data_IF_700138172498
#
_entry.id   IF_700138172498
#
_cell.length_a   1.000
_cell.length_b   1.000
_cell.length_c   1.000
_cell.angle_alpha   90.00
_cell.angle_beta   90.00
_cell.angle_gamma   90.00
#
_symmetry.space_group_name_H-M   'P 1'
#
loop_
_entity.id
_entity.type
_entity.pdbx_description
1 polymer ?
#
# COMPACT_ATOMS: atom_id res chain seq x y z
N UNK A 1 15.29 10.42 -13.42
CA UNK A 1 16.54 11.84 -13.16
C UNK A 1 15.71 12.76 -12.05
N UNK A 2 16.96 13.36 -10.88
CA UNK A 2 16.14 14.28 -9.92
C UNK A 2 16.36 15.63 -11.01
N UNK A 3 15.21 16.16 -10.76
CA UNK A 3 14.51 17.27 -11.36
C UNK A 3 15.67 18.50 -10.47
N UNK A 4 15.98 18.95 -11.37
CA UNK A 4 16.49 20.29 -9.86
C UNK A 4 15.55 21.60 -9.92
N UNK A 5 15.18 21.14 -8.70
CA UNK A 5 13.65 22.25 -8.79
C UNK A 5 14.05 23.57 -8.67
N UNK A 6 15.08 24.47 -8.62
CA UNK A 6 15.74 26.12 -8.01
C UNK A 6 16.80 26.12 -9.12
N UNK A 7 16.62 26.21 -10.43
CA UNK A 7 17.50 27.12 -10.85
C UNK A 7 17.89 28.24 -10.56
N UNK A 8 18.89 29.13 -10.54
CA UNK A 8 19.40 30.85 -10.38
C UNK A 8 19.16 31.04 -11.93
N UNK A 9 18.48 32.15 -11.83
CA UNK A 9 18.53 32.91 -13.28
C UNK A 9 19.03 34.81 -13.01
N UNK A 10 20.03 34.90 -13.93
CA UNK A 10 20.63 34.26 -14.84
C UNK A 10 21.68 33.55 -14.58
N UNK A 11 21.87 32.23 -15.58
CA UNK A 11 22.94 31.36 -14.73
C UNK A 11 24.54 31.77 -15.75
N UNK A 12 24.59 33.03 -16.66
CA UNK A 12 25.41 33.43 -17.16
C UNK A 12 25.91 34.53 -16.90
N UNK A 13 27.11 34.89 -16.30
CA UNK A 13 27.72 36.26 -15.94
C UNK A 13 27.61 37.21 -16.81
N UNK A 14 28.72 37.11 -18.03
CA UNK A 14 28.94 37.68 -18.85
C UNK A 14 29.24 37.02 -20.05
N UNK A 15 28.32 36.35 -20.91
CA UNK A 15 28.64 35.63 -22.22
C UNK A 15 27.76 36.91 -23.27
N UNK A 16 27.22 37.76 -23.13
CA UNK A 16 26.68 39.00 -24.00
C UNK A 16 27.76 39.69 -24.04
N UNK A 17 28.23 39.67 -25.78
CA UNK A 17 29.08 40.76 -26.65
C UNK A 17 28.82 41.99 -26.36
N UNK A 18 29.93 42.79 -26.27
CA UNK A 18 29.99 43.85 -25.61
C UNK A 18 29.87 44.68 -26.89
N UNK A 19 28.56 45.72 -26.95
CA UNK A 19 28.20 46.59 -27.97
C UNK A 19 28.99 47.31 -28.73
N UNK A 20 29.01 47.52 -29.94
CA UNK A 20 29.84 48.20 -30.76
C UNK A 20 30.35 49.79 -30.98
N UNK A 21 31.52 50.52 -30.56
CA UNK A 21 31.68 52.23 -30.00
C UNK A 21 31.66 52.36 -28.74
N UNK A 22 31.48 51.77 -27.76
CA UNK A 22 32.15 51.80 -26.17
C UNK A 22 33.54 51.98 -25.97
N UNK A 23 33.87 53.11 -25.55
CA UNK A 23 35.08 53.50 -25.11
C UNK A 23 35.96 52.59 -24.01
N UNK A 24 35.23 52.50 -22.92
CA UNK A 24 35.35 51.28 -22.15
C UNK A 24 34.52 49.86 -21.45
N UNK A 25 35.38 49.26 -22.77
CA UNK A 25 34.95 47.85 -22.84
C UNK A 25 34.86 47.07 -21.42
N UNK A 26 35.97 47.18 -20.79
CA UNK A 26 36.21 46.73 -19.19
C UNK A 26 34.78 47.26 -18.41
N UNK A 27 34.79 48.49 -18.33
CA UNK A 27 33.85 48.94 -17.65
C UNK A 27 32.61 48.69 -17.71
N UNK A 28 32.14 48.31 -19.23
CA UNK A 28 31.05 47.85 -19.22
C UNK A 28 30.70 46.39 -19.21
N UNK A 29 31.45 45.95 -19.17
CA UNK A 29 31.34 44.09 -18.86
C UNK A 29 31.41 43.98 -17.13
N UNK A 30 32.41 44.63 -16.13
CA UNK A 30 32.14 44.15 -15.01
C UNK A 30 31.04 45.39 -14.38
N UNK A 31 30.29 46.36 -15.37
CA UNK A 31 28.76 46.92 -14.61
C UNK A 31 27.57 46.13 -14.99
N UNK A 32 27.91 45.35 -16.30
CA UNK A 32 27.19 43.89 -16.70
C UNK A 32 26.97 42.87 -15.92
N UNK A 33 28.17 42.35 -15.69
CA UNK A 33 28.53 41.33 -14.71
C UNK A 33 27.71 41.77 -13.56
N UNK A 34 27.95 42.70 -12.52
CA UNK A 34 27.21 43.27 -11.73
C UNK A 34 26.36 43.11 -11.50
N UNK A 35 25.22 43.76 -12.90
CA UNK A 35 23.96 43.81 -12.72
C UNK A 35 23.53 42.49 -12.56
N UNK A 36 24.09 41.36 -13.40
CA UNK A 36 23.58 40.03 -13.52
C UNK A 36 24.11 38.93 -12.16
N UNK A 37 24.88 39.35 -11.29
CA UNK A 37 24.68 38.79 -9.86
C UNK A 37 23.75 39.67 -9.44
N UNK A 38 23.25 40.73 -9.30
CA UNK A 38 22.11 41.46 -8.54
C UNK A 38 20.91 40.65 -8.83
N UNK A 39 20.98 40.17 -9.95
CA UNK A 39 19.63 39.47 -10.26
C UNK A 39 19.67 38.10 -9.81
N UNK A 40 20.92 37.47 -9.80
CA UNK A 40 20.86 36.10 -9.56
C UNK A 40 20.95 35.80 -8.05
N UNK A 41 21.40 37.15 -7.21
CA UNK A 41 20.85 37.15 -5.47
C UNK A 41 19.19 37.57 -5.82
N UNK A 42 18.57 38.34 -5.99
CA UNK A 42 16.86 38.29 -6.33
C UNK A 42 16.68 37.81 -6.66
N UNK A 43 16.81 36.34 -7.49
CA UNK A 43 16.91 35.23 -7.72
C UNK A 43 17.07 33.89 -6.53
N UNK A 44 17.89 34.24 -6.17
CA UNK A 44 18.16 33.43 -4.83
C UNK A 44 17.04 33.41 -3.84
N UNK A 45 17.59 34.89 -3.30
CA UNK A 45 15.77 35.28 -2.19
C UNK A 45 14.88 34.81 -2.40
N UNK A 46 14.22 34.76 -3.84
CA UNK A 46 12.67 34.52 -3.96
C UNK A 46 12.86 32.54 -3.92
N UNK A 47 14.05 31.67 -4.41
CA UNK A 47 14.05 30.52 -4.14
C UNK A 47 13.96 30.35 -2.62
N UNK A 48 14.76 31.34 -1.51
CA UNK A 48 14.88 31.03 0.04
C UNK A 48 13.72 31.30 0.42
N UNK A 49 12.28 33.05 0.06
CA UNK A 49 11.73 32.37 0.81
C UNK A 49 10.78 31.79 0.33
N UNK A 50 10.77 30.59 -1.30
CA UNK A 50 9.60 29.60 -1.35
C UNK A 50 9.88 28.56 -0.03
N UNK A 51 11.16 28.11 -0.04
CA UNK A 51 11.82 27.23 1.18
C UNK A 51 11.00 27.61 2.42
N UNK A 52 11.49 28.52 2.99
CA UNK A 52 10.92 29.22 4.41
C UNK A 52 9.02 28.92 4.67
N UNK A 53 8.59 29.64 3.02
CA UNK A 53 7.11 29.62 3.81
C UNK A 53 6.70 28.21 2.91
N UNK A 54 7.41 27.44 2.33
CA UNK A 54 6.95 25.46 2.65
C UNK A 54 6.97 25.08 4.05
N UNK A 55 8.84 25.68 4.50
CA UNK A 55 8.26 25.20 6.28
C UNK A 55 7.97 25.73 6.86
N UNK A 56 7.35 27.11 6.99
CA UNK A 56 6.27 27.86 7.67
C UNK A 56 5.33 27.12 7.68
N UNK A 57 3.81 27.08 6.36
CA UNK A 57 3.19 26.24 6.38
C UNK A 57 3.24 25.25 6.64
N UNK A 58 4.07 24.55 7.04
CA UNK A 58 3.87 23.14 7.37
C UNK A 58 4.06 22.87 8.68
N UNK A 59 5.17 23.49 9.08
CA UNK A 59 4.97 23.82 11.11
C UNK A 59 4.12 24.37 11.51
N UNK A 60 3.71 25.71 10.86
CA UNK A 60 1.92 26.10 11.25
C UNK A 60 0.83 25.19 11.40
N UNK A 61 0.97 24.27 10.54
CA UNK A 61 -0.26 23.19 10.17
C UNK A 61 0.03 22.10 11.52
N UNK A 62 1.22 21.89 11.61
CA UNK A 62 1.91 21.00 12.91
C UNK A 62 1.44 21.61 14.50
N UNK A 63 2.02 23.19 14.30
CA UNK A 63 1.26 23.48 15.88
C UNK A 63 -0.28 23.87 15.98
N UNK A 64 -1.04 23.57 14.72
CA UNK A 64 -2.09 24.14 15.19
C UNK A 64 -2.49 22.54 15.40
N UNK A 65 -2.25 21.34 14.95
CA UNK A 65 -2.63 19.71 15.40
C UNK A 65 -1.86 19.97 16.68
N UNK A 66 -1.20 20.43 17.17
CA UNK A 66 -0.63 20.34 18.06
C UNK A 66 -0.96 20.57 19.57
N UNK A 67 -2.03 21.78 19.53
CA UNK A 67 -2.57 22.74 20.13
C UNK A 67 -3.86 21.86 20.56
N UNK A 68 -4.40 21.42 19.31
CA UNK A 68 -5.60 20.98 19.05
C UNK A 68 -5.55 19.62 20.27
N UNK A 69 -4.57 18.71 20.29
CA UNK A 69 -4.29 17.45 20.96
C UNK A 69 -3.89 17.71 22.26
N UNK A 70 -3.08 19.12 22.80
CA UNK A 70 -2.52 19.24 24.17
C UNK A 70 -4.04 19.63 24.31
N UNK A 71 -5.19 20.27 24.02
CA UNK A 71 -6.69 20.93 24.91
C UNK A 71 -7.14 19.22 25.25
N UNK A 72 -7.27 18.64 24.19
CA UNK A 72 -7.69 17.12 24.51
C UNK A 72 -7.10 16.38 25.61
N UNK A 73 -5.81 16.12 25.48
CA UNK A 73 -5.35 16.00 26.37
C UNK A 73 -5.69 16.00 28.09
N UNK A 74 -4.89 17.72 28.18
CA UNK A 74 -5.76 18.42 29.25
C UNK A 74 -7.25 18.10 29.79
N UNK A 75 -8.25 17.87 28.66
CA UNK A 75 -9.94 17.87 29.22
C UNK A 75 -9.64 15.91 29.96
N UNK A 76 -9.05 15.66 28.60
CA UNK A 76 -8.68 14.20 29.50
C UNK A 76 -8.23 13.59 30.68
N UNK A 77 -7.31 14.19 30.86
CA UNK A 77 -6.74 14.03 32.37
C UNK A 77 -7.49 14.38 33.79
N UNK A 78 -8.19 15.20 33.41
CA UNK A 78 -9.48 15.71 34.25
C UNK A 78 -10.50 14.39 34.43
N UNK A 79 -10.97 14.30 33.22
CA UNK A 79 -11.50 12.84 33.21
C UNK A 79 -11.21 11.83 34.10
N UNK A 80 -10.07 11.64 33.64
CA UNK A 80 -9.21 10.19 34.20
C UNK A 80 -9.13 10.27 35.56
N UNK A 81 -8.72 11.26 35.99
CA UNK A 81 -8.74 11.90 37.61
C UNK A 81 -10.04 11.66 38.19
N UNK A 82 -10.88 12.37 37.92
CA UNK A 82 -12.18 12.03 38.40
C UNK A 82 -13.05 11.02 38.39
N UNK A 83 -12.35 9.50 37.53
CA UNK A 83 -12.69 7.99 37.13
C UNK A 83 -12.86 7.52 38.91
N UNK A 84 -14.17 6.96 39.10
CA UNK A 84 -14.22 6.37 40.11
C UNK A 84 -14.24 4.85 40.14
N UNK A 85 -13.80 3.94 40.03
CA UNK A 85 -13.92 2.40 39.66
C UNK A 85 -14.55 2.11 40.36
N UNK A 86 -14.95 2.37 41.93
CA UNK A 86 -15.82 1.56 42.93
C UNK A 86 -17.30 1.68 42.41
N UNK A 87 -17.70 2.55 41.86
CA UNK A 87 -19.02 3.14 41.15
C UNK A 87 -19.57 2.95 39.41
N UNK A 88 -18.42 2.55 38.95
CA UNK A 88 -18.51 2.48 37.42
C UNK A 88 -18.77 0.84 36.89
N UNK A 89 -20.03 0.66 36.90
CA UNK A 89 -20.28 -0.54 36.41
C UNK A 89 -20.38 -0.90 35.35
N UNK A 90 -20.08 -2.35 34.58
CA UNK A 90 -19.53 -2.84 33.05
C UNK A 90 -20.81 -3.43 32.48
N UNK A 91 -21.76 -2.92 31.88
CA UNK A 91 -22.97 -3.10 31.25
C UNK A 91 -22.96 -3.90 29.95
N UNK A 92 -22.96 -5.11 29.93
CA UNK A 92 -23.31 -6.19 29.03
C UNK A 92 -24.02 -5.59 27.72
N UNK A 93 -24.74 -4.66 27.71
CA UNK A 93 -25.66 -3.95 27.42
C UNK A 93 -25.03 -3.32 26.01
N UNK A 94 -23.64 -2.83 26.29
CA UNK A 94 -23.42 -1.90 25.46
C UNK A 94 -22.50 -2.44 24.04
N UNK A 95 -22.37 -4.14 24.52
CA UNK A 95 -21.55 -5.39 23.47
C UNK A 95 -22.43 -4.88 22.39
N UNK A 96 -23.87 -5.10 22.55
CA UNK A 96 -24.70 -5.38 21.20
C UNK A 96 -25.73 -3.56 21.07
N UNK A 97 -25.11 -2.82 21.87
CA UNK A 97 -26.16 -1.76 21.54
C UNK A 97 -25.27 -0.75 20.89
N UNK A 98 -23.73 -0.26 21.15
CA UNK A 98 -23.16 0.24 20.81
C UNK A 98 -22.15 -0.20 19.97
N UNK A 99 -21.15 0.80 19.14
CA UNK A 99 -20.64 0.17 18.36
C UNK A 99 -19.25 0.04 18.51
N UNK A 100 -18.52 -0.97 18.39
CA UNK A 100 -17.16 -0.92 18.93
C UNK A 100 -16.27 0.31 17.86
N UNK A 101 -15.26 1.05 19.00
CA UNK A 101 -14.29 1.61 18.85
C UNK A 101 -13.65 1.29 17.37
N UNK A 102 -13.72 2.20 16.57
CA UNK A 102 -12.26 2.13 15.03
C UNK A 102 -11.58 3.14 15.20
N UNK A 103 -10.43 3.39 15.17
CA UNK A 103 -9.37 4.09 14.47
C UNK A 103 -9.47 4.18 13.41
N UNK A 104 -8.44 5.42 12.79
CA UNK A 104 -8.35 6.14 11.64
C UNK A 104 -7.61 5.19 10.83
N UNK A 105 -8.37 4.72 9.65
CA UNK A 105 -7.46 3.75 8.30
C UNK A 105 -7.29 4.82 7.13
N UNK A 106 -7.14 6.18 7.32
CA UNK A 106 -6.81 6.80 6.01
C UNK A 106 -5.48 6.17 5.58
N UNK A 107 -5.27 6.07 3.81
CA UNK A 107 -4.28 6.05 3.27
C UNK A 107 -3.66 6.72 2.15
N UNK A 108 -2.63 7.64 1.92
CA UNK A 108 -2.47 8.62 1.18
C UNK A 108 -2.28 8.06 -0.45
N UNK A 109 -2.78 8.48 -1.12
CA UNK A 109 -3.22 7.75 -2.40
C UNK A 109 -3.00 9.12 -3.66
N UNK A 110 -2.21 8.77 -4.88
CA UNK A 110 -2.31 9.45 -5.90
C UNK A 110 -1.75 10.76 -5.98
N UNK A 111 -0.79 10.51 -5.08
CA UNK A 111 1.07 11.16 -4.77
C UNK A 111 0.90 12.08 -5.56
N UNK A 112 1.15 11.90 -7.01
CA UNK A 112 1.53 12.51 -7.85
C UNK A 112 0.74 13.63 -8.98
N UNK A 113 -0.03 13.66 -8.04
CA UNK A 113 -1.33 14.53 -8.76
C UNK A 113 -0.91 15.85 -9.28
N UNK A 114 -1.17 16.66 -10.32
CA UNK A 114 -1.19 17.91 -9.89
C UNK A 114 -1.13 19.04 -9.01
N UNK A 115 -2.12 18.67 -7.88
CA UNK A 115 -2.11 19.39 -6.57
C UNK A 115 -1.11 19.06 -5.66
N UNK A 116 -0.45 17.85 -5.51
CA UNK A 116 0.73 17.84 -4.76
C UNK A 116 2.10 18.49 -5.83
N UNK A 117 1.77 18.86 -6.65
CA UNK A 117 3.31 19.25 -7.58
C UNK A 117 3.97 20.78 -7.05
N UNK A 118 4.82 20.41 -6.30
CA UNK A 118 6.14 21.52 -5.85
C UNK A 118 5.97 22.91 -6.56
N UNK A 119 5.51 23.82 -5.91
CA UNK A 119 5.50 25.40 -6.55
C UNK A 119 6.47 25.75 -8.10
N UNK A 120 7.58 25.58 -7.45
CA UNK A 120 8.97 25.26 -8.20
C UNK A 120 9.01 24.56 -9.68
N UNK A 121 8.06 23.90 -9.37
CA UNK A 121 8.28 22.26 -10.49
C UNK A 121 6.76 23.10 -12.07
N UNK A 122 5.33 23.07 -11.30
CA UNK A 122 4.47 23.69 -11.75
C UNK A 122 4.86 25.13 -12.82
N UNK A 123 5.72 26.19 -11.61
CA UNK A 123 6.58 27.63 -12.36
C UNK A 123 7.30 27.09 -14.00
N UNK A 124 8.27 25.95 -13.75
CA UNK A 124 8.68 25.54 -15.04
C UNK A 124 7.68 24.79 -16.06
N UNK A 125 6.84 23.71 -15.48
CA UNK A 125 5.91 23.46 -15.96
C UNK A 125 5.00 24.54 -17.05
N UNK A 126 4.73 25.65 -16.21
CA UNK A 126 3.99 26.74 -17.52
C UNK A 126 5.05 28.02 -18.12
N UNK A 127 6.26 27.74 -18.28
CA UNK A 127 6.83 27.95 -18.94
C UNK A 127 7.33 27.48 -19.70
N UNK A 128 6.80 25.84 -19.79
CA UNK A 128 7.22 25.34 -20.92
C UNK A 128 6.04 25.11 -22.59
N UNK A 129 6.40 25.22 -23.76
CA UNK A 129 5.49 25.31 -24.57
C UNK A 129 4.48 24.18 -24.26
N UNK A 130 3.04 25.41 -24.61
CA UNK A 130 2.02 24.71 -24.51
C UNK A 130 1.28 23.95 -25.88
N UNK A 131 0.26 22.44 -25.49
CA UNK A 131 0.25 21.94 -26.59
C UNK A 131 -1.17 22.97 -27.88
N UNK A 132 -0.71 22.49 -28.88
CA UNK A 132 -1.97 22.96 -29.63
C UNK A 132 -3.40 22.75 -29.24
N UNK A 133 -4.08 23.99 -29.23
CA UNK A 133 -5.21 24.03 -28.65
C UNK A 133 -6.23 23.19 -29.60
N UNK A 134 -5.94 22.01 -30.00
CA UNK A 134 -6.60 20.49 -30.11
C UNK A 134 -8.21 20.47 -29.56
N UNK A 135 -8.51 20.95 -28.06
CA UNK A 135 -10.02 20.81 -27.69
C UNK A 135 -10.74 21.66 -28.28
N UNK A 136 -10.28 22.83 -29.11
CA UNK A 136 -11.74 23.86 -29.90
C UNK A 136 -12.39 22.56 -30.95
N UNK A 137 -11.48 21.59 -31.45
CA UNK A 137 -11.94 20.82 -32.61
C UNK A 137 -12.83 19.98 -31.95
N UNK A 138 -12.80 19.89 -30.54
CA UNK A 138 -13.59 18.82 -30.34
C UNK A 138 -15.38 19.01 -31.16
N UNK A 139 -15.72 19.57 -30.89
CA UNK A 139 -17.28 19.98 -31.44
C UNK A 139 -17.20 19.49 -32.81
N UNK A 140 -16.50 19.66 -33.16
CA UNK A 140 -16.50 18.86 -35.10
C UNK A 140 -16.65 17.34 -35.06
N UNK A 141 -16.31 16.82 -33.60
CA UNK A 141 -16.08 15.67 -33.85
C UNK A 141 -17.23 14.70 -33.33
N UNK A 142 -17.74 13.37 -34.52
CA UNK A 142 -18.88 12.94 -34.33
C UNK A 142 -18.86 11.84 -32.92
N UNK A 143 -17.39 11.23 -32.36
CA UNK A 143 -17.54 10.50 -31.29
C UNK A 143 -17.46 10.89 -29.81
N UNK A 144 -17.43 12.63 -29.86
CA UNK A 144 -17.95 12.89 -28.83
C UNK A 144 -16.78 13.24 -27.82
N UNK A 145 -15.55 12.38 -28.12
CA UNK A 145 -14.38 11.87 -27.71
C UNK A 145 -13.30 13.19 -27.42
N UNK A 146 -12.57 14.03 -26.40
CA UNK A 146 -11.84 14.73 -26.45
C UNK A 146 -10.71 15.06 -27.43
N UNK A 147 -10.90 15.66 -28.67
CA UNK A 147 -9.57 16.21 -29.53
C UNK A 147 -8.44 16.39 -28.29
N UNK A 148 -7.72 16.86 -27.82
CA UNK A 148 -6.77 16.50 -27.24
C UNK A 148 -6.31 15.43 -26.32
N UNK A 149 -7.22 14.33 -26.56
CA UNK A 149 -6.62 13.24 -26.07
C UNK A 149 -6.22 12.14 -27.41
N UNK A 150 -6.14 12.58 -28.25
CA UNK A 150 -5.46 12.18 -29.70
C UNK A 150 -4.27 12.46 -29.46
N UNK A 151 -3.66 13.76 -28.98
CA UNK A 151 -2.60 14.43 -28.74
C UNK A 151 -1.91 13.49 -27.53
N UNK A 152 -2.49 14.08 -26.30
CA UNK A 152 -1.91 13.50 -25.18
C UNK A 152 -3.21 13.00 -24.21
N UNK A 153 -3.16 12.12 -23.80
CA UNK A 153 -4.75 11.21 -22.82
C UNK A 153 -3.15 10.66 -21.75
N UNK A 154 -3.23 11.50 -20.00
CA UNK A 154 -2.38 11.12 -19.41
C UNK A 154 -3.50 10.12 -18.09
N UNK A 155 -4.71 9.96 -18.67
CA UNK A 155 -5.66 9.08 -18.34
C UNK A 155 -5.06 7.49 -18.52
N UNK A 156 -4.46 7.26 -19.80
CA UNK A 156 -4.00 6.09 -20.77
C UNK A 156 -3.39 5.42 -19.98
N UNK A 157 -2.45 5.52 -19.31
CA UNK A 157 -1.79 4.49 -18.71
C UNK A 157 -2.77 3.88 -17.58
N UNK A 158 -3.76 4.51 -16.74
CA UNK A 158 -3.96 3.79 -15.79
C UNK A 158 -5.41 3.07 -16.60
N UNK A 159 -5.99 3.98 -17.34
CA UNK A 159 -7.23 2.68 -18.02
C UNK A 159 -6.51 1.35 -18.41
N UNK A 160 -5.25 1.78 -19.41
CA UNK A 160 -5.11 -0.07 -19.93
C UNK A 160 -4.84 -0.60 -18.72
N UNK A 161 -3.50 0.04 -17.55
CA UNK A 161 -3.61 -0.54 -16.37
C UNK A 161 -4.68 -1.99 -15.98
N UNK A 162 -5.99 -0.72 -15.71
CA UNK A 162 -7.14 -1.41 -15.16
C UNK A 162 -7.76 -2.30 -15.41
N UNK A 163 -7.85 -2.15 -16.81
CA UNK A 163 -8.28 -2.98 -18.00
C UNK A 163 -7.46 -4.43 -17.70
N UNK A 164 -6.84 -4.14 -18.09
CA UNK A 164 -5.11 -5.28 -17.73
C UNK A 164 -6.09 -6.18 -16.45
N UNK A 165 -5.34 -5.34 -15.63
CA UNK A 165 -5.92 -6.07 -14.13
C UNK A 165 -7.39 -6.64 -14.09
N UNK A 166 -8.49 -6.22 -14.39
CA UNK A 166 -9.53 -7.00 -14.42
C UNK A 166 -10.32 -8.45 -15.10
N UNK A 167 -9.07 -7.94 -16.55
CA UNK A 167 -8.95 -8.66 -17.22
C UNK A 167 -8.24 -10.43 -16.47
N UNK A 168 -7.27 -9.94 -16.25
CA UNK A 168 -6.10 -10.99 -15.63
C UNK A 168 -6.97 -11.91 -14.39
N UNK A 169 -7.33 -10.84 -13.73
CA UNK A 169 -8.70 -11.36 -12.39
C UNK A 169 -9.52 -12.15 -12.72
N UNK A 170 -10.41 -11.69 -13.96
CA UNK A 170 -11.46 -12.81 -14.46
C UNK A 170 -10.96 -13.81 -14.90
N UNK A 171 -9.55 -14.23 -15.51
CA UNK A 171 -8.96 -15.65 -15.87
C UNK A 171 -8.59 -15.96 -14.82
N UNK A 172 -7.83 -15.70 -13.87
CA UNK A 172 -7.44 -16.29 -12.91
C UNK A 172 -8.83 -17.11 -11.75
N UNK A 173 -9.73 -16.34 -12.00
CA UNK A 173 -11.21 -16.75 -11.19
C UNK A 173 -11.86 -17.96 -12.46
N UNK A 174 -11.55 -17.90 -13.99
CA UNK A 174 -11.85 -18.58 -14.68
C UNK A 174 -11.08 -19.94 -14.76
N UNK A 175 -9.85 -20.07 -14.44
CA UNK A 175 -8.66 -20.87 -14.41
C UNK A 175 -8.99 -22.24 -12.84
N UNK A 176 -8.54 -21.07 -11.90
CA UNK A 176 -9.70 -21.73 -10.66
C UNK A 176 -11.11 -22.63 -10.87
N UNK A 177 -11.91 -22.27 -11.65
CA UNK A 177 -13.16 -23.12 -11.71
C UNK A 177 -12.83 -24.50 -12.76
N UNK A 178 -11.83 -24.34 -13.44
CA UNK A 178 -11.44 -25.51 -14.44
C UNK A 178 -10.50 -26.22 -13.76
N UNK A 179 -9.67 -26.08 -12.33
CA UNK A 179 -8.85 -26.80 -11.86
C UNK A 179 -9.34 -27.80 -11.18
N UNK A 180 -10.64 -26.95 -10.53
CA UNK A 180 -11.61 -27.80 -9.86
C UNK A 180 -12.39 -28.81 -10.56
N UNK A 181 -13.26 -28.53 -11.53
CA UNK A 181 -14.10 -29.51 -12.29
C UNK A 181 -12.96 -30.21 -13.08
N UNK A 182 -11.20 -30.43 -13.13
CA UNK A 182 -10.32 -31.31 -13.54
C UNK A 182 -10.36 -32.26 -12.64
N UNK A 183 -10.23 -31.94 -10.85
CA UNK A 183 -10.12 -32.71 -10.13
C UNK A 183 -10.84 -33.38 -9.33
N UNK A 184 -12.37 -32.78 -9.92
CA UNK A 184 -13.45 -33.79 -9.08
C UNK A 184 -13.62 -35.18 -10.53
N UNK A 185 -13.62 -34.48 -11.56
CA UNK A 185 -13.63 -35.67 -12.88
C UNK A 185 -12.05 -36.95 -12.44
N UNK A 186 -11.07 -36.59 -12.20
CA UNK A 186 -10.25 -37.60 -11.61
C UNK A 186 -10.28 -38.24 -10.50
N UNK A 187 -11.34 -38.02 -9.81
CA UNK A 187 -11.93 -38.55 -8.20
C UNK A 187 -12.92 -39.25 -8.42
N UNK A 188 -13.69 -39.86 -9.47
CA UNK A 188 -14.41 -40.73 -9.59
C UNK A 188 -14.28 -41.49 -10.68
N UNK A 189 -13.61 -42.60 -10.98
CA UNK A 189 -14.16 -43.94 -11.97
C UNK A 189 -13.49 -45.31 -11.33
N UNK A 190 -14.41 -45.68 -10.23
CA UNK A 190 -14.38 -46.62 -9.73
C UNK A 190 -15.70 -47.41 -8.74
N UNK A 191 -16.89 -46.43 -8.49
CA UNK A 191 -18.29 -46.92 -7.53
C UNK A 191 -19.24 -46.89 -8.93
N UNK A 192 -19.07 -47.20 -9.95
CA UNK A 192 -20.87 -47.52 -11.16
C UNK A 192 -21.34 -48.25 -11.19
N UNK A 193 -20.47 -49.44 -11.43
CA UNK A 193 -20.77 -50.85 -11.87
C UNK A 193 -21.45 -51.55 -10.81
N UNK A 194 -21.60 -51.51 -9.08
CA UNK A 194 -22.08 -52.40 -8.27
C UNK A 194 -23.22 -51.94 -7.80
N UNK A 195 -23.97 -50.66 -8.46
CA UNK A 195 -25.40 -50.30 -7.64
C UNK A 195 -26.26 -51.06 -8.67
N UNK A 196 -26.28 -51.53 -9.86
CA UNK A 196 -27.44 -51.98 -10.53
C UNK A 196 -28.14 -53.12 -10.34
N UNK A 197 -28.02 -53.90 -9.72
CA UNK A 197 -28.69 -55.32 -8.91
C UNK A 197 -29.49 -54.84 -7.44
N UNK A 198 -30.42 -55.12 -7.54
CA UNK A 198 -31.33 -55.00 -6.31
C UNK A 198 -32.14 -53.46 -6.11
N UNK A 199 -33.59 -53.73 -5.57
CA UNK A 199 -34.11 -52.65 -5.63
C UNK A 199 -35.10 -51.90 -6.41
N UNK A 200 -35.89 -53.38 -7.24
CA UNK A 200 -37.39 -53.07 -8.11
C UNK A 200 -38.82 -53.40 -6.88
N UNK A 201 -38.83 -52.74 -6.06
CA UNK A 201 -40.20 -51.97 -5.68
C UNK A 201 -40.10 -51.46 -4.48
N UNK A 202 -41.48 -50.98 -4.70
CA UNK A 202 -42.15 -50.01 -3.27
C UNK A 202 -42.13 -48.59 -3.73
N UNK A 203 -43.33 -47.71 -3.08
CA UNK A 203 -44.18 -46.80 -4.04
C UNK A 203 -43.59 -45.62 -3.11
N UNK A 204 -43.37 -44.49 -4.16
CA UNK A 204 -43.12 -43.02 -3.29
C UNK A 204 -43.67 -42.39 -2.34
N UNK A 205 -43.28 -42.18 -1.51
CA UNK A 205 -44.39 -41.03 -0.61
C UNK A 205 -42.57 -40.05 -0.86
N UNK A 206 -43.11 -38.42 -1.78
CA UNK A 206 -42.07 -37.24 -1.21
C UNK A 206 -42.21 -36.98 0.25
N UNK A 207 -41.04 -37.20 1.02
CA UNK A 207 -40.81 -35.92 2.03
C UNK A 207 -39.93 -35.04 0.95
N UNK A 208 -39.92 -33.35 1.22
CA UNK A 208 -39.00 -32.61 1.19
C UNK A 208 -37.82 -32.98 2.55
N UNK A 209 -36.97 -33.46 1.93
CA UNK A 209 -35.49 -33.79 2.75
C UNK A 209 -34.90 -32.09 3.01
N UNK A 210 -35.32 -31.69 4.59
CA UNK A 210 -34.66 -30.13 4.09
C UNK A 210 -33.11 -30.93 4.74
N UNK A 211 -32.31 -30.44 4.60
CA UNK A 211 -30.68 -30.53 4.71
C UNK A 211 -30.67 -30.39 6.28
N UNK A 212 -30.14 -31.39 6.82
CA UNK A 212 -30.10 -31.50 8.52
C UNK A 212 -28.89 -30.66 8.07
N UNK A 213 -29.08 -29.02 9.13
CA UNK A 213 -27.34 -28.68 8.91
C UNK A 213 -26.71 -29.41 10.24
N UNK A 214 -24.99 -29.33 8.86
CA UNK A 214 -23.71 -29.78 9.39
C UNK A 214 -23.66 -29.58 11.12
N UNK A 215 -23.32 -30.48 12.13
CA UNK A 215 -23.68 -30.27 13.17
C UNK A 215 -21.73 -30.12 13.25
N UNK A 216 -21.91 -28.70 13.40
CA UNK A 216 -19.68 -28.31 14.04
C UNK A 216 -19.83 -28.12 15.01
N UNK A 217 -20.23 -28.84 16.35
CA UNK A 217 -20.43 -28.75 17.61
C UNK A 217 -19.28 -29.56 18.07
N UNK A 218 -18.23 -30.41 17.23
CA UNK A 218 -18.08 -31.34 17.15
C UNK A 218 -16.05 -30.32 17.17
N UNK A 219 -16.22 -29.54 16.03
CA UNK A 219 -15.07 -28.88 15.53
C UNK A 219 -14.74 -27.42 16.53
N UNK A 220 -15.70 -27.07 16.56
CA UNK A 220 -15.89 -25.82 17.94
C UNK A 220 -15.27 -26.50 19.18
N UNK A 221 -15.76 -27.36 19.82
CA UNK A 221 -15.14 -28.05 20.92
C UNK A 221 -13.52 -28.29 20.49
N UNK A 222 -13.29 -29.15 19.71
CA UNK A 222 -11.59 -28.93 18.96
C UNK A 222 -11.25 -27.70 19.46
N UNK A 223 -11.50 -26.56 18.52
CA UNK A 223 -11.13 -25.24 18.27
C UNK A 223 -11.09 -24.75 20.09
N UNK A 224 -12.09 -24.82 20.77
CA UNK A 224 -11.82 -24.54 21.92
C UNK A 224 -10.52 -24.88 23.01
N UNK A 225 -9.63 -25.78 22.49
CA UNK A 225 -9.10 -26.73 23.12
C UNK A 225 -7.41 -25.82 22.24
N UNK A 226 -6.48 -25.02 23.24
CA UNK A 226 -5.19 -24.89 23.09
C UNK A 226 -4.33 -25.29 22.62
N UNK A 227 -3.67 -24.86 21.32
CA UNK A 227 -2.85 -25.84 20.16
C UNK A 227 -2.11 -26.55 20.07
N UNK A 228 -1.61 -26.51 21.75
CA UNK A 228 -0.73 -27.73 22.12
C UNK A 228 -1.06 -29.04 22.99
N UNK A 229 -2.40 -28.98 23.12
CA UNK A 229 -3.59 -29.97 23.72
C UNK A 229 -4.87 -30.64 23.08
N UNK A 230 -4.66 -30.93 21.61
CA UNK A 230 -5.07 -31.12 20.77
C UNK A 230 -4.90 -32.43 20.47
N UNK A 231 -5.92 -33.73 20.30
CA UNK A 231 -5.09 -35.02 20.07
C UNK A 231 -4.93 -34.85 18.83
N UNK A 232 -3.46 -35.27 18.15
CA UNK A 232 -2.76 -35.04 16.64
C UNK A 232 -3.25 -36.46 15.98
N UNK A 233 -4.33 -36.49 14.79
CA UNK A 233 -4.13 -36.90 13.99
C UNK A 233 -3.19 -37.81 13.05
N UNK A 234 -1.98 -38.19 13.52
CA UNK A 234 -0.94 -38.91 12.37
C UNK A 234 -0.75 -40.57 12.94
N UNK A 235 -2.08 -40.87 11.80
CA UNK A 235 -1.05 -41.78 11.10
C UNK A 235 -1.70 -43.41 11.94
N UNK A 236 -2.06 -44.85 11.48
CA UNK A 236 -1.79 -45.62 11.94
C UNK A 236 -0.25 -46.67 11.74
N UNK A 237 -0.12 -47.09 12.92
CA UNK A 237 1.33 -47.98 13.00
C UNK A 237 0.70 -49.27 11.79
N UNK A 238 1.85 -49.72 11.00
CA UNK A 238 1.72 -51.37 10.20
C UNK A 238 3.38 -51.56 10.37
N UNK A 239 4.10 -52.13 11.35
CA UNK A 239 5.29 -52.73 11.34
C UNK A 239 5.08 -53.99 9.96
N UNK A 240 6.34 -54.27 9.13
CA UNK A 240 6.96 -55.36 9.46
C UNK A 240 7.87 -55.60 7.51
N UNK A 241 9.15 -55.74 7.83
CA UNK A 241 10.46 -56.10 6.64
C UNK A 241 9.81 -55.13 5.46
N UNK A 242 11.64 -55.32 5.41
CA UNK A 242 13.30 -55.87 5.05
C UNK A 242 13.25 -55.82 3.70
N UNK A 243 14.77 -55.44 3.43
CA UNK A 243 15.80 -55.63 2.43
C UNK A 243 15.65 -54.99 1.47
N UNK A 244 16.90 -54.18 1.22
CA UNK A 244 17.82 -54.23 0.04
C UNK A 244 16.92 -53.29 -1.33
N UNK A 245 17.38 -52.20 -1.54
CA UNK A 245 18.26 -52.01 -2.84
C UNK A 245 18.75 -51.04 -4.02
N UNK A 246 20.11 -50.52 -4.43
CA UNK A 246 20.65 -49.67 -5.10
C UNK A 246 20.02 -48.61 -5.95
N UNK A 247 20.71 -47.97 -6.22
CA UNK A 247 20.63 -46.73 -7.22
C UNK A 247 19.07 -45.69 -8.07
N UNK A 248 19.70 -44.56 -8.31
CA UNK A 248 20.64 -44.21 -9.16
C UNK A 248 20.12 -42.76 -9.87
N UNK A 249 20.60 -41.69 -9.78
CA UNK A 249 20.51 -40.25 -10.64
C UNK A 249 19.60 -39.61 -10.93
N UNK A 250 19.87 -38.50 -10.55
CA UNK A 250 19.77 -37.30 -10.97
C UNK A 250 20.53 -37.16 -12.57
N UNK A 251 20.09 -36.08 -13.55
CA UNK A 251 19.86 -35.03 -13.31
C UNK A 251 19.11 -34.19 -14.28
N UNK A 252 18.75 -32.82 -14.37
CA UNK A 252 19.52 -31.52 -14.03
C UNK A 252 18.59 -29.95 -14.40
N UNK A 253 19.26 -28.81 -13.45
CA UNK A 253 18.97 -28.17 -13.78
C UNK A 253 18.44 -26.35 -13.00
N UNK A 254 20.34 -26.02 -12.51
CA UNK A 254 20.37 -25.17 -12.00
C UNK A 254 19.70 -23.84 -12.37
N UNK A 255 19.27 -22.45 -11.07
CA UNK A 255 20.10 -22.20 -10.26
C UNK A 255 20.17 -21.72 -9.08
N UNK A 256 20.73 -21.63 -8.14
CA UNK A 256 20.78 -21.21 -6.80
C UNK A 256 22.05 -20.51 -6.34
N UNK A 257 21.57 -19.07 -6.24
CA UNK A 257 22.73 -17.96 -6.05
C UNK A 257 22.34 -18.19 -3.86
N UNK A 258 24.09 -18.41 -3.65
CA UNK A 258 23.50 -18.86 -2.35
C UNK A 258 23.62 -16.88 -1.78
N UNK A 259 22.47 -16.78 -0.39
CA UNK A 259 22.78 -16.00 0.51
C UNK A 259 22.71 -17.10 2.09
N UNK A 260 23.58 -16.35 2.78
CA UNK A 260 24.09 -16.68 4.43
C UNK A 260 23.43 -17.30 4.95
N UNK A 261 23.23 -18.38 5.61
CA UNK A 261 22.38 -18.53 6.84
C UNK A 261 23.27 -18.56 8.46
N UNK A 262 22.80 -17.36 9.12
CA UNK A 262 23.33 -17.34 10.27
C UNK A 262 21.81 -18.88 10.99
N UNK A 263 23.53 -19.24 11.93
CA UNK A 263 22.99 -20.18 12.84
C UNK A 263 24.16 -20.61 13.55
N UNK A 264 24.27 -20.02 15.22
CA UNK A 264 23.14 -20.27 16.35
C UNK A 264 23.73 -20.68 17.56
N UNK A 265 22.89 -20.31 18.83
CA UNK A 265 23.06 -20.66 20.14
C UNK A 265 24.24 -19.89 20.78
N UNK A 266 24.15 -19.94 22.31
CA UNK A 266 22.73 -20.02 23.83
C UNK A 266 23.48 -19.85 24.80
N UNK A 267 22.85 -19.49 25.87
CA UNK A 267 23.05 -19.44 27.67
C UNK A 267 22.42 -18.03 27.82
N UNK A 268 21.04 -18.29 28.42
CA UNK A 268 20.65 -18.32 29.92
C UNK A 268 21.05 -17.52 31.33
N UNK A 269 20.55 -16.22 31.75
CA UNK A 269 19.42 -15.50 31.98
C UNK A 269 20.40 -15.37 33.30
N UNK A 270 19.48 -14.61 34.79
CA UNK A 270 18.72 -13.73 34.31
C UNK A 270 19.35 -12.14 35.17
N UNK A 271 18.98 -11.37 35.06
CA UNK A 271 19.84 -9.94 35.96
C UNK A 271 17.84 -8.94 36.19
N UNK A 272 17.17 -9.20 36.91
CA UNK A 272 16.05 -7.78 37.12
C UNK A 272 16.65 -6.82 37.79
N UNK A 273 16.69 -5.46 37.23
CA UNK A 273 16.94 -3.95 37.84
C UNK A 273 15.83 -3.04 36.99
N UNK A 274 14.57 -3.11 37.85
CA UNK A 274 13.51 -2.41 37.55
C UNK A 274 14.15 -0.71 37.88
N UNK A 275 14.54 0.67 36.91
CA UNK A 275 14.57 1.59 37.50
C UNK A 275 13.28 2.31 37.81
N UNK A 276 12.95 2.68 39.27
CA UNK A 276 12.00 3.44 39.54
C UNK A 276 12.45 5.10 39.44
N UNK A 277 12.16 5.91 38.42
CA UNK A 277 12.69 7.69 38.68
C UNK A 277 11.41 8.01 39.81
N UNK A 278 11.79 8.59 41.03
CA UNK A 278 11.12 9.32 41.75
C UNK A 278 12.01 10.31 41.98
N UNK A 279 10.79 11.56 41.29
CA UNK A 279 11.09 12.96 41.79
C UNK A 279 10.99 13.59 43.49
N UNK A 280 11.84 13.87 43.48
CA UNK A 280 11.63 14.74 44.74
C UNK A 280 12.47 16.07 44.55
N UNK A 281 11.43 16.90 45.03
CA UNK A 281 12.05 18.66 45.26
C UNK A 281 12.21 19.30 43.89
#
# INVERSE_FOLDING_TARGET
MPLVKRNIEPRHLCHSAVPDGIGNELECVTNNTLSTIIRQLSSLSTHAENVFGELFNEANTFYGRANSLQDRIDRLAVKVTQLDSSVEEVSLQDINMRKAFKSSTVHDQQVLSKGSTPSSVAEMHNRSDRPPPLDALTAYREDSTNAMNFYSDPSYFFELWKEKMLQDTAEKRKERRRQRVRGREHSTPLLYEQKRCVESSTLQREVKKVRKARNRRHEWNMMAFDKELRPDHRHPQTLRRGASSEGSLSPDGRLVVHLLKERKKEGIQPGFKMLVVTHTS
#
